data_IF_646533983809
#
_entry.id   IF_646533983809
#
_cell.length_a   1.000
_cell.length_b   1.000
_cell.length_c   1.000
_cell.angle_alpha   90.00
_cell.angle_beta   90.00
_cell.angle_gamma   90.00
#
_symmetry.space_group_name_H-M   'P 1'
#
loop_
_entity.id
_entity.type
_entity.pdbx_description
1 polymer ?
#
# COMPACT_ATOMS: atom_id res chain seq x y z
N UNK A 1 -7.21 -0.83 -0.64
CA UNK A 1 -7.19 -0.07 0.33
C UNK A 1 -6.05 0.33 0.60
N UNK A 2 -5.50 1.99 0.76
CA UNK A 2 -4.25 2.48 1.20
C UNK A 2 -4.40 2.12 3.25
N UNK A 3 -2.78 1.78 3.47
CA UNK A 3 -2.81 1.72 4.55
C UNK A 3 -2.51 3.60 5.04
N UNK A 4 -3.68 3.61 5.57
CA UNK A 4 -4.03 5.10 6.26
C UNK A 4 -3.81 5.30 8.10
N UNK A 5 -3.04 5.71 8.81
CA UNK A 5 -2.55 5.85 10.18
C UNK A 5 -3.86 6.31 10.62
N UNK A 6 -4.88 7.14 10.02
CA UNK A 6 -5.61 7.57 10.81
C UNK A 6 -7.13 6.43 10.65
N UNK A 7 -6.99 5.70 10.10
CA UNK A 7 -8.20 4.33 10.10
C UNK A 7 -7.69 3.58 11.12
N UNK A 8 -6.54 3.15 11.18
CA UNK A 8 -6.06 2.10 12.35
C UNK A 8 -5.63 0.71 11.39
N UNK A 9 -5.23 -0.12 12.27
CA UNK A 9 -4.78 -1.14 11.69
C UNK A 9 -5.55 -2.14 10.48
N UNK A 10 -5.37 -2.27 9.63
CA UNK A 10 -6.32 -3.18 8.71
C UNK A 10 -6.17 -4.89 9.03
N UNK A 11 -7.12 -5.12 8.94
CA UNK A 11 -7.33 -6.89 8.87
C UNK A 11 -6.54 -8.01 8.18
N UNK A 12 -5.92 -7.40 6.80
CA UNK A 12 -5.67 -7.40 5.29
C UNK A 12 -4.53 -6.41 4.80
N UNK A 13 -3.57 -7.21 4.75
CA UNK A 13 -2.53 -6.34 3.74
C UNK A 13 -2.21 -6.98 2.26
N UNK A 14 -2.87 -6.55 1.14
CA UNK A 14 -2.83 -7.26 -0.09
C UNK A 14 -1.44 -6.39 -0.92
N UNK A 15 -0.46 -7.20 -0.85
CA UNK A 15 0.98 -6.60 -1.54
C UNK A 15 1.23 -7.35 -2.77
N UNK A 16 2.09 -6.83 -3.81
CA UNK A 16 2.66 -7.28 -4.71
C UNK A 16 4.21 -7.73 -4.39
N UNK A 17 4.75 -8.94 -5.22
CA UNK A 17 6.10 -9.64 -5.06
C UNK A 17 7.22 -8.53 -4.92
N UNK A 18 6.96 -7.74 -4.37
CA UNK A 18 8.15 -6.60 -4.22
C UNK A 18 8.86 -6.98 -2.94
N UNK A 19 10.14 -6.95 -3.07
CA UNK A 19 11.44 -7.43 -1.80
C UNK A 19 11.32 -6.93 -0.98
N UNK A 20 10.27 -5.48 -0.85
CA UNK A 20 10.17 -5.03 0.92
C UNK A 20 8.89 -5.00 1.69
N UNK A 21 8.14 -6.20 0.68
CA UNK A 21 6.77 -6.78 1.21
C UNK A 21 7.10 -7.82 2.00
N UNK A 22 8.25 -8.82 1.82
CA UNK A 22 8.48 -10.51 1.71
C UNK A 22 9.49 -10.19 3.07
N UNK A 23 10.12 -8.98 3.45
CA UNK A 23 11.27 -8.62 4.31
C UNK A 23 10.53 -9.11 5.64
N UNK A 24 11.31 -10.23 6.56
CA UNK A 24 11.17 -10.94 7.95
C UNK A 24 10.77 -9.53 9.05
N UNK A 25 11.50 -8.34 8.69
CA UNK A 25 10.64 -7.02 9.71
C UNK A 25 9.35 -6.71 9.41
N UNK A 26 9.22 -6.77 8.25
CA UNK A 26 7.77 -6.43 7.63
C UNK A 26 6.90 -7.20 8.46
N UNK A 27 7.19 -8.33 8.01
CA UNK A 27 6.13 -9.72 8.47
C UNK A 27 5.99 -9.40 10.16
N UNK A 28 6.85 -9.67 10.37
CA UNK A 28 7.07 -9.13 12.21
C UNK A 28 6.05 -8.05 12.66
N UNK A 29 6.24 -7.22 11.84
CA UNK A 29 5.67 -5.73 12.37
C UNK A 29 4.28 -6.06 12.29
N UNK A 30 3.33 -6.32 11.08
CA UNK A 30 2.33 -7.02 10.55
C UNK A 30 1.69 -7.86 11.61
N UNK A 31 2.54 -9.21 11.96
CA UNK A 31 2.31 -10.16 12.98
C UNK A 31 1.53 -9.39 13.96
N UNK A 32 2.87 -8.58 14.90
CA UNK A 32 2.46 -7.89 16.26
C UNK A 32 1.19 -7.25 16.18
N UNK A 33 0.46 -6.65 15.00
CA UNK A 33 -0.98 -6.00 14.82
C UNK A 33 -1.61 -6.98 14.60
N UNK A 34 -1.35 -8.54 14.62
CA UNK A 34 -2.63 -9.11 14.19
C UNK A 34 -3.37 -9.00 12.68
N UNK A 35 -2.32 -8.25 11.67
CA UNK A 35 -2.20 -8.33 10.51
C UNK A 35 -1.71 -9.37 9.64
N UNK A 36 -2.72 -9.67 9.04
CA UNK A 36 -2.60 -11.03 7.70
C UNK A 36 -1.50 -10.37 6.57
N UNK A 37 -0.87 -10.60 5.81
CA UNK A 37 -0.05 -9.83 4.70
C UNK A 37 -0.09 -11.24 3.64
N UNK A 38 -0.97 -10.90 2.56
CA UNK A 38 -1.39 -11.94 1.42
C UNK A 38 -0.23 -10.98 0.23
N UNK A 39 0.72 -11.63 -0.08
CA UNK A 39 1.14 -12.04 -1.83
C UNK A 39 0.77 -12.03 -2.74
N UNK A 40 -0.42 -11.24 -3.44
CA UNK A 40 -0.25 -11.45 -4.75
C UNK A 40 0.32 -12.12 -5.71
N UNK A 41 0.46 -12.79 -6.87
CA UNK A 41 0.98 -13.27 -7.81
C UNK A 41 0.39 -11.64 -9.26
N UNK A 42 1.75 -11.41 -9.59
CA UNK A 42 2.34 -10.12 -10.32
C UNK A 42 1.43 -9.83 -11.43
N UNK A 43 0.64 -10.85 -11.97
CA UNK A 43 -0.42 -11.10 -13.16
C UNK A 43 -1.96 -10.57 -12.80
N UNK A 44 -1.84 -10.19 -10.74
CA UNK A 44 -3.32 -9.64 -10.30
C UNK A 44 -3.21 -8.16 -10.76
N UNK A 45 -2.94 -7.60 -12.10
CA UNK A 45 -3.36 -6.10 -12.34
C UNK A 45 -4.18 -5.60 -12.32
N UNK A 46 -5.45 -6.25 -11.99
CA UNK A 46 -6.32 -5.75 -11.43
C UNK A 46 -7.01 -5.68 -10.00
N UNK A 47 -5.83 -6.14 -9.03
CA UNK A 47 -5.62 -5.75 -7.51
C UNK A 47 -4.89 -4.97 -7.11
N UNK A 48 -3.98 -4.76 -7.70
CA UNK A 48 -3.00 -3.67 -7.51
C UNK A 48 -3.25 -2.37 -8.61
N UNK A 49 -4.28 -2.32 -9.50
CA UNK A 49 -4.72 -1.10 -9.98
C UNK A 49 -5.31 -0.14 -9.10
N UNK A 50 -6.08 -0.62 -7.95
CA UNK A 50 -6.35 0.71 -7.04
C UNK A 50 -5.44 1.37 -6.38
N UNK A 51 -4.08 1.18 -6.15
CA UNK A 51 -3.35 1.64 -6.14
C UNK A 51 -2.69 2.55 -7.05
N UNK A 52 -2.42 2.46 -8.08
CA UNK A 52 -2.07 2.55 -9.12
C UNK A 52 -2.74 3.82 -9.75
N UNK A 53 -4.17 3.63 -9.43
CA UNK A 53 -5.26 4.59 -10.32
C UNK A 53 -5.05 5.75 -8.91
N UNK A 54 -4.89 5.93 -7.67
CA UNK A 54 -4.66 6.87 -6.86
C UNK A 54 -3.64 7.66 -6.99
N UNK A 55 -2.24 6.83 -7.32
CA UNK A 55 -0.83 7.45 -7.89
C UNK A 55 -1.23 8.90 -8.71
N UNK A 56 -2.07 8.80 -9.76
CA UNK A 56 -2.27 10.18 -10.98
C UNK A 56 -2.46 11.20 -9.83
N UNK A 57 -3.90 11.21 -8.94
CA UNK A 57 -4.44 12.38 -8.14
C UNK A 57 -3.70 12.82 -7.21
N UNK A 58 -2.96 11.90 -6.86
CA UNK A 58 -2.00 12.56 -5.87
C UNK A 58 -0.91 13.21 -5.94
N UNK A 59 -0.21 12.93 -7.06
CA UNK A 59 0.85 13.17 -8.07
C UNK A 59 0.49 14.35 -7.96
N UNK A 60 -0.79 14.67 -9.03
CA UNK A 60 -1.21 16.06 -9.36
C UNK A 60 -1.69 17.07 -8.25
N UNK A 61 -2.18 16.90 -7.13
CA UNK A 61 -2.49 17.96 -6.07
C UNK A 61 -1.13 18.23 -5.51
N UNK A 62 -0.10 17.06 -5.57
CA UNK A 62 1.06 17.40 -4.86
C UNK A 62 2.19 18.70 -5.66
N UNK A 63 1.55 18.47 -7.58
CA UNK A 63 2.20 19.82 -7.97
C UNK A 63 1.53 20.85 -8.11
N UNK A 64 -0.06 20.60 -7.33
CA UNK A 64 -0.28 22.08 -7.28
C UNK A 64 -0.25 22.61 -6.24
N UNK A 65 -0.09 22.28 -5.23
CA UNK A 65 0.42 22.36 -3.67
C UNK A 65 2.11 22.86 -4.17
N UNK A 66 2.83 22.51 -4.76
CA UNK A 66 4.01 22.39 -4.68
C UNK A 66 4.36 24.06 -5.78
N UNK A 67 3.70 24.09 -6.86
CA UNK A 67 3.36 25.07 -7.74
C UNK A 67 3.11 26.16 -7.25
N UNK A 68 1.86 26.22 -6.11
CA UNK A 68 1.30 27.58 -5.44
C UNK A 68 2.45 28.43 -4.54
N UNK A 69 3.07 27.11 -3.41
CA UNK A 69 4.16 27.50 -2.63
C UNK A 69 5.43 28.05 -3.40
#
# INVERSE_FOLDING_TARGET
MWIDMYVGPPDLIATNAGKNFISKEFLNNATSLAIEVKEVPVEAHNSIGKVERYHAVIRRAFDIITCEL
#
